data_IF_420312898391
#
_entry.id   IF_420312898391
#
_cell.length_a   1.000
_cell.length_b   1.000
_cell.length_c   1.000
_cell.angle_alpha   90.00
_cell.angle_beta   90.00
_cell.angle_gamma   90.00
#
_symmetry.space_group_name_H-M   'P 1'
#
loop_
_entity.id
_entity.type
_entity.pdbx_description
1 polymer ?
#
# COMPACT_ATOMS: atom_id res chain seq x y z
N UNK A 1 -23.43 -9.15 58.46
CA UNK A 1 -24.20 -9.46 57.03
C UNK A 1 -23.05 -8.90 56.46
N UNK A 2 -22.14 -10.01 55.93
CA UNK A 2 -21.28 -9.47 54.93
C UNK A 2 -21.06 -9.65 53.59
N UNK A 3 -20.99 -8.62 52.97
CA UNK A 3 -21.17 -8.46 51.31
C UNK A 3 -20.13 -8.48 50.63
N UNK A 4 -19.82 -9.98 50.30
CA UNK A 4 -18.67 -9.95 48.99
C UNK A 4 -18.65 -9.42 47.72
N UNK A 5 -17.78 -8.28 47.28
CA UNK A 5 -17.40 -8.14 46.14
C UNK A 5 -16.93 -8.27 45.52
N UNK A 6 -17.61 -9.31 44.86
CA UNK A 6 -16.81 -10.20 43.82
C UNK A 6 -16.33 -8.94 42.39
N UNK A 7 -14.70 -9.02 42.46
CA UNK A 7 -14.62 -8.13 41.53
C UNK A 7 -14.33 -8.53 40.40
N UNK A 8 -15.46 -8.41 38.96
CA UNK A 8 -15.13 -8.72 37.85
C UNK A 8 -13.51 -8.14 37.37
N UNK A 9 -12.99 -9.32 37.13
CA UNK A 9 -11.86 -8.40 36.47
C UNK A 9 -12.33 -8.75 34.68
N UNK A 10 -12.53 -7.93 34.66
CA UNK A 10 -12.37 -7.19 32.96
C UNK A 10 -11.33 -7.67 32.09
N UNK A 11 -11.10 -8.90 31.67
CA UNK A 11 -9.54 -9.37 31.20
C UNK A 11 -9.95 -8.40 29.49
N UNK A 12 -8.95 -7.47 29.83
CA UNK A 12 -9.18 -6.06 28.32
C UNK A 12 -8.15 -7.27 27.41
N UNK A 13 -9.01 -7.52 25.73
CA UNK A 13 -8.59 -7.85 24.98
C UNK A 13 -7.42 -7.22 24.52
N UNK A 14 -6.60 -7.48 24.18
CA UNK A 14 -5.47 -6.56 23.73
C UNK A 14 -5.98 -6.67 21.89
N UNK A 15 -6.42 -5.72 21.89
CA UNK A 15 -6.27 -5.53 20.35
C UNK A 15 -5.17 -5.14 19.80
N UNK A 16 -5.08 -5.71 18.69
CA UNK A 16 -3.74 -5.77 17.98
C UNK A 16 -3.60 -4.13 17.16
N UNK A 17 -2.49 -3.51 17.57
CA UNK A 17 -2.31 -2.22 17.37
C UNK A 17 -1.87 -1.69 16.08
N UNK A 18 -1.74 -3.27 15.20
CA UNK A 18 -1.05 -2.85 13.67
C UNK A 18 -1.64 -4.22 13.05
N UNK A 19 -1.67 -3.95 11.49
CA UNK A 19 -1.75 -3.02 10.60
C UNK A 19 -3.32 -2.31 11.23
N UNK A 20 -3.51 -0.60 10.83
CA UNK A 20 -4.43 -0.04 11.08
C UNK A 20 -5.21 0.16 9.53
N UNK A 21 -4.91 -0.02 8.30
CA UNK A 21 -5.43 0.13 7.28
C UNK A 21 -4.64 -0.95 6.50
N UNK A 22 -5.55 -1.70 5.08
CA UNK A 22 -5.13 -2.89 4.54
C UNK A 22 -5.21 -2.71 2.93
N UNK A 23 -4.42 -2.25 2.32
CA UNK A 23 -4.41 -1.84 0.83
C UNK A 23 -4.23 -2.89 0.16
N UNK A 24 -4.77 -3.34 -0.88
CA UNK A 24 -4.91 -4.28 -2.14
C UNK A 24 -4.65 -3.52 -3.42
N UNK A 25 -3.37 -3.90 -4.03
CA UNK A 25 -2.85 -3.56 -4.68
C UNK A 25 -2.24 -4.04 -6.26
N UNK A 26 -2.87 -3.30 -7.02
CA UNK A 26 -2.43 -3.36 -8.69
C UNK A 26 -1.55 -2.78 -9.17
N UNK A 27 -1.07 -2.68 -9.83
CA UNK A 27 0.03 -1.68 -10.87
C UNK A 27 1.03 -1.99 -12.07
N UNK A 28 1.04 -1.05 -12.88
CA UNK A 28 2.06 -1.06 -13.91
C UNK A 28 3.16 -0.38 -14.11
N UNK A 29 4.42 -0.81 -14.30
CA UNK A 29 5.88 -0.45 -14.55
C UNK A 29 5.49 -0.20 -15.55
N UNK A 30 6.03 1.83 -16.00
CA UNK A 30 5.67 2.19 -17.10
C UNK A 30 6.93 2.73 -18.18
N UNK A 31 7.08 1.94 -19.07
CA UNK A 31 8.33 2.40 -20.01
C UNK A 31 7.91 3.10 -21.24
N UNK A 32 9.05 4.38 -21.45
CA UNK A 32 9.14 5.11 -22.72
C UNK A 32 9.81 4.47 -23.71
N UNK A 33 9.31 4.38 -25.13
CA UNK A 33 9.27 4.08 -26.53
C UNK A 33 11.15 3.81 -26.42
N UNK A 34 12.03 4.57 -25.93
CA UNK A 34 13.30 4.25 -26.00
C UNK A 34 13.53 3.17 -24.82
N UNK A 35 13.06 2.18 -24.13
CA UNK A 35 12.86 0.97 -23.58
C UNK A 35 13.32 1.53 -21.93
N UNK A 36 13.54 2.70 -21.69
CA UNK A 36 13.64 4.00 -19.99
C UNK A 36 12.12 3.06 -19.66
N UNK A 37 12.46 2.97 -18.38
CA UNK A 37 11.33 3.02 -17.07
C UNK A 37 11.24 4.06 -16.83
N UNK A 38 10.11 4.89 -16.70
CA UNK A 38 9.64 6.38 -16.42
C UNK A 38 8.97 5.80 -14.65
N UNK A 39 8.42 5.33 -14.27
CA UNK A 39 7.49 5.74 -13.21
C UNK A 39 6.73 3.88 -12.93
N UNK A 40 5.93 4.17 -12.14
CA UNK A 40 4.91 3.33 -11.42
C UNK A 40 3.46 3.71 -11.91
N UNK A 41 2.27 2.92 -12.40
CA UNK A 41 0.80 3.30 -12.26
C UNK A 41 0.16 2.01 -11.64
N UNK A 42 -0.34 2.80 -10.42
CA UNK A 42 -1.03 2.61 -9.10
C UNK A 42 -2.78 2.18 -9.21
N UNK A 43 -3.26 1.19 -8.85
CA UNK A 43 -4.81 0.72 -8.23
C UNK A 43 -4.78 0.47 -6.62
N UNK A 44 -4.89 1.17 -5.93
CA UNK A 44 -4.80 1.18 -4.09
C UNK A 44 -6.41 0.68 -4.05
N UNK A 45 -7.03 -0.46 -3.58
CA UNK A 45 -8.24 -0.87 -3.14
C UNK A 45 -7.71 -0.97 -1.66
N UNK A 46 -8.26 0.23 -0.94
CA UNK A 46 -8.54 0.08 0.80
C UNK A 46 -9.38 -0.82 1.08
N UNK A 47 -9.43 -1.17 2.12
CA UNK A 47 -9.86 -1.94 3.31
C UNK A 47 -11.83 -1.18 3.43
N UNK A 48 -12.99 -2.06 3.98
CA UNK A 48 -14.18 -1.50 3.94
C UNK A 48 -14.47 -0.14 4.96
N UNK A 49 -13.35 -0.32 6.33
CA UNK A 49 -13.39 0.09 7.60
C UNK A 49 -12.48 1.62 7.39
N UNK A 50 -11.47 1.55 6.61
CA UNK A 50 -10.99 2.98 6.26
C UNK A 50 -11.48 3.97 5.16
N UNK A 51 -12.40 2.98 3.91
CA UNK A 51 -13.33 3.75 2.83
C UNK A 51 -14.77 3.92 3.14
N UNK A 52 -14.78 3.43 4.36
CA UNK A 52 -16.14 4.16 5.22
C UNK A 52 -15.68 5.33 5.88
N UNK A 53 -14.45 5.09 6.66
CA UNK A 53 -14.30 6.69 7.35
C UNK A 53 -13.75 7.42 6.44
N UNK A 54 -13.11 7.36 5.53
CA UNK A 54 -12.64 7.89 4.46
C UNK A 54 -13.79 9.01 3.67
N UNK A 55 -14.69 8.64 3.79
CA UNK A 55 -15.89 8.71 2.98
C UNK A 55 -16.51 9.54 4.05
N UNK A 56 -16.59 9.19 5.42
CA UNK A 56 -17.50 10.09 6.41
C UNK A 56 -17.73 11.47 6.06
N UNK A 57 -18.95 12.16 6.34
CA UNK A 57 -18.77 13.42 5.77
C UNK A 57 -18.65 14.07 4.35
N UNK A 58 -18.82 13.35 3.89
CA UNK A 58 -19.12 13.37 1.95
C UNK A 58 -20.52 13.46 1.94
N UNK A 59 -21.06 14.59 1.06
CA UNK A 59 -22.47 14.37 0.71
C UNK A 59 -22.44 14.17 -0.54
N UNK A 60 -22.66 12.78 -1.40
CA UNK A 60 -23.00 12.88 -3.10
C UNK A 60 -24.51 13.21 -3.22
N UNK A 61 -24.26 13.17 -4.27
CA UNK A 61 -25.67 13.77 -5.12
C UNK A 61 -26.80 12.07 -4.79
N UNK A 62 -26.03 11.25 -4.67
CA UNK A 62 -27.08 10.37 -4.65
C UNK A 62 -26.64 9.39 -3.49
N UNK A 63 -27.20 8.95 -2.52
CA UNK A 63 -26.45 8.53 -1.49
C UNK A 63 -26.14 7.11 -1.59
N UNK A 64 -24.62 7.04 -0.66
CA UNK A 64 -23.86 5.70 -1.28
C UNK A 64 -23.25 5.54 -2.75
N UNK A 65 -23.75 6.84 -3.50
CA UNK A 65 -22.72 6.61 -4.69
C UNK A 65 -21.75 7.82 -5.11
N UNK A 66 -20.72 7.86 -4.76
CA UNK A 66 -19.69 8.87 -5.03
C UNK A 66 -18.69 8.63 -6.25
N UNK A 67 -19.55 10.09 -6.89
CA UNK A 67 -18.48 10.08 -8.11
C UNK A 67 -17.31 10.33 -8.05
N UNK A 68 -16.54 10.13 -9.10
CA UNK A 68 -14.44 10.68 -8.85
C UNK A 68 -15.13 12.89 -8.59
N UNK A 69 -16.18 13.30 -9.31
CA UNK A 69 -15.93 14.53 -8.53
C UNK A 69 -16.33 14.98 -7.24
N UNK A 70 -17.55 14.29 -6.69
CA UNK A 70 -17.44 14.22 -5.13
C UNK A 70 -15.95 13.61 -4.65
N UNK A 71 -15.54 12.71 -5.05
CA UNK A 71 -14.25 12.29 -4.77
C UNK A 71 -12.74 12.97 -4.92
N UNK A 72 -12.91 13.94 -5.46
CA UNK A 72 -11.49 14.65 -6.09
C UNK A 72 -10.86 15.51 -5.24
N UNK A 73 -11.35 16.30 -3.78
CA UNK A 73 -10.49 16.95 -2.80
C UNK A 73 -10.03 16.03 -2.11
N UNK A 74 -10.53 14.71 -1.60
CA UNK A 74 -10.11 13.37 -0.80
C UNK A 74 -8.99 12.47 -1.65
N UNK A 75 -8.85 12.68 -2.89
CA UNK A 75 -7.74 11.87 -3.80
C UNK A 75 -6.95 12.75 -3.99
N UNK A 76 -7.39 14.02 -3.55
CA UNK A 76 -5.90 14.95 -3.42
C UNK A 76 -4.91 15.12 -2.22
N UNK A 77 -5.95 15.25 -1.45
CA UNK A 77 -5.56 14.91 0.13
C UNK A 77 -4.28 13.31 0.17
N UNK A 78 -4.99 12.24 0.23
CA UNK A 78 -4.82 11.23 -0.12
C UNK A 78 -2.97 11.13 -0.76
N UNK A 79 -3.35 11.48 -1.43
CA UNK A 79 -2.17 11.44 -2.69
C UNK A 79 -1.07 12.84 -2.23
N UNK A 80 -1.57 14.22 -1.61
CA UNK A 80 -0.58 14.82 -0.98
C UNK A 80 0.09 13.90 0.56
N UNK A 81 -0.53 13.61 1.70
CA UNK A 81 -0.01 13.03 2.72
C UNK A 81 0.65 11.56 2.27
N UNK A 82 0.54 11.23 1.20
CA UNK A 82 1.64 9.98 0.66
C UNK A 82 3.19 10.23 0.66
N UNK A 83 3.19 11.87 0.51
CA UNK A 83 4.58 12.55 0.07
C UNK A 83 5.22 12.03 1.52
N UNK A 84 4.94 12.47 2.14
CA UNK A 84 5.99 12.38 3.84
C UNK A 84 6.08 11.01 4.21
N UNK A 85 5.41 9.82 3.73
CA UNK A 85 5.89 8.34 3.38
C UNK A 85 7.17 8.04 2.12
N UNK A 86 7.25 8.84 1.39
CA UNK A 86 8.00 8.55 -0.18
C UNK A 86 7.11 7.32 -0.56
N UNK A 87 5.64 7.40 -0.65
CA UNK A 87 4.49 7.13 -1.34
C UNK A 87 4.83 5.10 -1.41
N UNK A 88 5.21 5.16 0.21
CA UNK A 88 5.46 3.42 0.28
C UNK A 88 6.17 2.95 -0.91
N UNK A 89 6.85 3.36 -1.51
CA UNK A 89 7.76 2.97 -2.82
C UNK A 89 9.13 3.16 -3.09
N UNK A 90 9.95 1.91 -2.76
CA UNK A 90 11.49 2.21 -3.10
C UNK A 90 11.69 1.27 -4.07
N UNK A 91 12.52 2.30 -4.51
CA UNK A 91 12.96 1.44 -6.23
C UNK A 91 14.48 1.94 -6.40
N UNK A 92 14.75 0.51 -6.87
CA UNK A 92 16.28 0.79 -7.28
C UNK A 92 16.65 0.21 -8.45
N UNK A 93 17.66 1.29 -9.57
CA UNK A 93 17.56 0.86 -10.70
C UNK A 93 19.43 0.25 -11.20
N UNK A 94 19.64 -0.73 -11.33
CA UNK A 94 21.21 -1.37 -11.18
C UNK A 94 21.79 -1.13 -9.99
N UNK A 95 21.54 -1.04 -9.06
CA UNK A 95 21.54 -1.15 -7.58
C UNK A 95 21.37 -0.09 -6.98
N UNK A 96 21.12 1.21 -7.48
CA UNK A 96 21.31 2.69 -7.37
C UNK A 96 19.46 3.22 -6.81
N UNK A 97 19.15 3.85 -5.92
CA UNK A 97 18.30 4.56 -5.57
C UNK A 97 17.40 5.24 -6.58
N UNK A 98 16.18 4.90 -6.85
CA UNK A 98 15.73 5.80 -7.43
C UNK A 98 14.38 6.97 -6.58
N UNK A 99 14.62 8.13 -7.48
CA UNK A 99 13.99 9.25 -6.40
C UNK A 99 12.63 9.33 -7.26
N UNK A 100 11.48 9.61 -6.64
CA UNK A 100 10.11 10.05 -7.06
C UNK A 100 9.46 11.77 -7.28
N UNK A 101 8.81 11.64 -8.39
CA UNK A 101 8.19 12.86 -8.67
C UNK A 101 6.92 12.37 -7.53
N UNK A 102 6.30 14.10 -7.70
CA UNK A 102 4.64 14.18 -7.16
C UNK A 102 3.93 13.24 -8.43
N UNK A 103 2.90 12.64 -7.66
CA UNK A 103 1.79 11.76 -8.31
C UNK A 103 1.06 12.38 -9.30
N UNK A 104 1.22 11.91 -10.61
CA UNK A 104 -0.01 12.42 -11.52
C UNK A 104 -1.28 11.68 -11.55
N UNK A 105 -1.96 12.40 -12.83
CA UNK A 105 -3.15 11.15 -13.30
C UNK A 105 -4.14 10.71 -11.98
N UNK A 106 -4.47 11.16 -11.11
CA UNK A 106 -4.28 10.62 -9.62
C UNK A 106 -6.17 10.90 -9.96
N UNK A 107 -7.00 10.00 -9.21
CA UNK A 107 -8.53 9.86 -8.40
C UNK A 107 -8.76 8.42 -7.79
N UNK A 108 -9.72 8.72 -7.08
CA UNK A 108 -10.32 7.88 -6.23
C UNK A 108 -12.04 7.53 -7.22
N UNK A 109 -11.95 6.01 -7.14
CA UNK A 109 -13.28 5.28 -7.58
C UNK A 109 -13.73 5.01 -6.61
N UNK A 110 -15.09 4.88 -6.12
CA UNK A 110 -16.13 4.20 -5.29
C UNK A 110 -16.70 3.00 -5.89
N UNK A 111 -16.37 1.76 -5.39
CA UNK A 111 -17.12 0.42 -6.18
C UNK A 111 -18.43 0.35 -4.62
N UNK A 112 -19.25 0.09 -5.73
CA UNK A 112 -20.74 0.45 -4.47
C UNK A 112 -21.29 -0.81 -3.96
N UNK A 113 -20.74 -1.80 -4.80
CA UNK A 113 -20.94 -3.39 -4.09
C UNK A 113 -20.36 -3.59 -3.06
N UNK A 114 -18.84 -2.93 -3.12
CA UNK A 114 -18.00 -3.85 -2.54
C UNK A 114 -17.87 -2.92 -0.84
N UNK A 115 -17.79 -1.27 -1.14
CA UNK A 115 -18.30 -0.28 -0.08
C UNK A 115 -16.83 0.29 0.12
N UNK A 116 -15.40 -0.01 -1.05
CA UNK A 116 -14.82 0.34 -1.26
C UNK A 116 -14.10 1.08 -1.81
N UNK A 117 -13.08 2.05 -1.45
CA UNK A 117 -12.47 3.13 -2.39
C UNK A 117 -10.88 2.63 -2.98
N UNK A 118 -11.04 2.91 -4.64
CA UNK A 118 -9.51 2.83 -5.20
C UNK A 118 -8.97 3.93 -5.41
N UNK A 119 -7.82 4.13 -4.88
CA UNK A 119 -7.00 5.12 -5.37
C UNK A 119 -6.06 4.75 -6.93
N UNK A 120 -6.47 5.65 -7.91
CA UNK A 120 -5.61 5.64 -8.54
C UNK A 120 -4.84 6.83 -9.30
N UNK A 121 -3.53 6.27 -9.34
CA UNK A 121 -2.30 7.56 -9.63
C UNK A 121 -1.01 7.00 -10.14
N UNK A 122 -0.66 7.61 -11.03
CA UNK A 122 0.96 7.76 -11.87
C UNK A 122 1.99 8.11 -10.63
N UNK A 123 2.65 7.58 -10.64
CA UNK A 123 4.03 7.97 -9.47
C UNK A 123 5.23 8.03 -10.66
N UNK A 124 5.68 9.08 -11.29
CA UNK A 124 7.11 9.04 -12.17
C UNK A 124 8.08 9.00 -11.56
N UNK A 125 9.73 8.41 -11.82
CA UNK A 125 11.08 8.57 -11.50
C UNK A 125 11.33 10.01 -11.71
N UNK A 126 12.21 10.37 -11.42
CA UNK A 126 12.35 11.92 -11.16
C UNK A 126 13.41 12.26 -12.64
N UNK A 127 13.65 10.81 -13.22
CA UNK A 127 14.35 10.90 -14.57
C UNK A 127 13.95 9.21 -15.03
N UNK A 128 13.84 9.23 -16.29
CA UNK A 128 13.30 7.72 -17.12
C UNK A 128 14.67 7.03 -16.75
N UNK A 129 14.42 5.66 -16.62
CA UNK A 129 16.00 5.07 -16.22
C UNK A 129 16.16 3.81 -17.62
N UNK A 130 17.18 3.85 -18.24
CA UNK A 130 17.86 2.24 -18.51
C UNK A 130 18.36 1.63 -17.99
N UNK A 131 17.79 0.27 -17.33
CA UNK A 131 17.74 -0.80 -16.08
C UNK A 131 17.84 -2.08 -17.13
N UNK A 132 18.91 -2.48 -16.88
CA UNK A 132 18.94 -3.98 -16.51
C UNK A 132 18.81 -4.82 -15.74
N UNK A 133 18.34 -3.97 -14.57
CA UNK A 133 18.13 -4.65 -13.27
C UNK A 133 16.92 -3.65 -12.87
N UNK A 134 15.78 -3.43 -12.17
CA UNK A 134 15.08 -2.83 -11.35
C UNK A 134 14.09 -3.45 -10.34
N UNK A 135 14.91 -3.13 -9.18
CA UNK A 135 13.63 -3.33 -8.16
C UNK A 135 12.91 -2.54 -7.59
N UNK A 136 12.08 -2.76 -7.14
CA UNK A 136 10.59 -2.03 -6.40
C UNK A 136 10.07 -2.83 -5.24
N UNK A 137 10.19 -2.21 -4.22
CA UNK A 137 9.56 -2.69 -3.23
C UNK A 137 8.26 -2.09 -2.69
N UNK A 138 7.04 -2.44 -2.44
CA UNK A 138 6.04 -2.11 -1.67
C UNK A 138 5.48 -1.78 -0.65
N UNK A 139 5.94 -1.24 0.65
CA UNK A 139 5.42 -1.40 2.31
C UNK A 139 5.77 0.04 3.08
N UNK A 140 4.88 -0.01 4.47
CA UNK A 140 5.05 0.94 4.90
C UNK A 140 6.17 1.12 6.19
N UNK A 141 7.18 1.09 6.45
CA UNK A 141 8.64 1.67 7.43
C UNK A 141 7.99 0.65 8.82
N UNK A 142 6.49 1.56 9.04
CA UNK A 142 5.74 1.12 10.53
C UNK A 142 5.02 0.14 10.58
N UNK A 143 5.04 -0.34 9.74
CA UNK A 143 3.39 -1.10 9.48
C UNK A 143 2.25 -0.84 9.79
N UNK A 144 1.96 0.15 9.76
CA UNK A 144 0.61 1.28 10.05
C UNK A 144 -0.42 0.50 8.44
N UNK A 145 0.27 0.31 7.84
CA UNK A 145 -0.57 0.18 6.60
C UNK A 145 0.07 -1.16 5.83
N UNK A 146 -0.84 -2.18 5.74
CA UNK A 146 -0.42 -3.49 4.90
C UNK A 146 -0.63 -3.78 3.88
N UNK A 147 0.45 -3.08 2.81
CA UNK A 147 -0.09 -3.71 1.22
C UNK A 147 0.58 -5.18 0.89
N UNK A 148 -0.62 -5.53 0.03
CA UNK A 148 -0.70 -6.56 -0.52
C UNK A 148 -0.97 -6.84 -1.96
N UNK A 149 -0.34 -8.05 -2.93
CA UNK A 149 -0.96 -7.35 -4.19
C UNK A 149 -2.00 -8.44 -3.94
N UNK A 150 -3.53 -8.02 -5.19
CA UNK A 150 -4.64 -8.37 -5.30
C UNK A 150 -4.23 -10.34 -5.83
N UNK A 151 -5.62 -11.02 -5.53
CA UNK A 151 -5.37 -12.38 -5.90
C UNK A 151 -5.70 -12.31 -6.95
N UNK A 152 -4.82 -11.87 -8.35
CA UNK A 152 -5.04 -12.24 -9.41
C UNK A 152 -3.95 -12.82 -9.97
N UNK A 153 -3.74 -13.57 -11.62
CA UNK A 153 -2.50 -14.60 -12.11
C UNK A 153 -1.24 -13.22 -12.19
N UNK A 154 -1.70 -11.91 -12.83
CA UNK A 154 -0.97 -10.88 -13.11
C UNK A 154 -1.05 -9.48 -12.21
N UNK A 155 -0.84 -9.26 -10.94
CA UNK A 155 -1.42 -7.78 -10.29
C UNK A 155 -0.31 -6.87 -10.64
N UNK A 156 0.66 -6.93 -11.34
CA UNK A 156 1.96 -5.91 -12.03
C UNK A 156 1.66 -6.56 -13.19
N UNK A 157 1.89 -5.49 -14.30
CA UNK A 157 2.27 -5.88 -15.77
C UNK A 157 3.52 -4.76 -16.09
N UNK A 158 3.87 -4.78 -17.10
CA UNK A 158 5.05 -4.26 -18.35
C UNK A 158 4.23 -3.63 -18.74
N UNK A 159 4.13 -2.27 -19.16
CA UNK A 159 3.72 -1.16 -20.33
C UNK A 159 4.57 -0.90 -21.15
N UNK A 160 4.63 -0.98 -22.31
CA UNK A 160 6.01 -0.45 -23.28
C UNK A 160 7.04 -1.30 -23.09
N UNK A 161 7.46 -2.00 -22.21
CA UNK A 161 8.70 -2.53 -21.91
C UNK A 161 9.35 -3.65 -23.08
N UNK A 162 10.54 -3.68 -23.67
CA UNK A 162 11.55 -4.09 -24.49
C UNK A 162 10.62 -5.93 -23.89
N UNK A 163 10.90 -6.25 -25.17
CA UNK A 163 9.75 -7.81 -24.75
C UNK A 163 10.68 -8.94 -24.38
N UNK A 164 12.23 -9.09 -24.52
CA UNK A 164 13.41 -9.48 -23.11
C UNK A 164 13.22 -9.08 -22.02
N UNK A 165 12.52 -8.14 -21.50
CA UNK A 165 12.46 -8.13 -20.20
C UNK A 165 11.53 -9.41 -19.48
N UNK A 166 12.10 -9.69 -18.43
CA UNK A 166 11.39 -10.59 -17.44
C UNK A 166 10.84 -9.66 -15.95
N UNK A 167 9.76 -10.12 -15.44
CA UNK A 167 9.10 -9.67 -14.24
C UNK A 167 8.43 -11.07 -13.35
N UNK A 168 9.52 -10.58 -12.33
CA UNK A 168 8.98 -11.69 -11.20
C UNK A 168 8.43 -10.98 -9.66
N UNK A 169 7.33 -11.45 -9.64
CA UNK A 169 6.54 -10.56 -7.91
C UNK A 169 6.65 -11.04 -6.96
N UNK A 170 6.88 -10.88 -5.86
CA UNK A 170 7.20 -12.08 -4.86
C UNK A 170 6.25 -11.38 -3.85
N UNK A 171 5.38 -11.56 -3.13
CA UNK A 171 4.86 -11.43 -1.72
C UNK A 171 5.97 -11.47 -1.06
N UNK A 172 5.68 -10.90 0.57
CA UNK A 172 5.89 -11.14 1.71
C UNK A 172 6.02 -12.17 2.18
N UNK A 173 6.97 -12.91 3.13
CA UNK A 173 6.61 -14.24 3.74
C UNK A 173 5.17 -13.94 4.87
N UNK A 174 4.82 -15.22 5.07
CA UNK A 174 4.12 -15.02 6.29
C UNK A 174 4.96 -15.36 7.53
N UNK A 175 4.03 -14.07 8.42
CA UNK A 175 4.76 -13.95 9.67
C UNK A 175 4.16 -15.66 10.50
N UNK A 176 5.69 -16.54 10.74
CA UNK A 176 5.29 -17.86 11.50
C UNK A 176 5.47 -16.91 13.01
N UNK A 177 4.58 -16.88 14.01
CA UNK A 177 4.26 -16.64 14.92
C UNK A 177 4.97 -17.78 15.91
N UNK A 178 5.53 -17.93 16.79
CA UNK A 178 5.91 -18.90 17.57
C UNK A 178 4.62 -19.19 18.16
N UNK A 179 4.12 -20.78 18.68
CA UNK A 179 3.13 -20.92 19.50
C UNK A 179 3.14 -20.11 20.65
N UNK A 180 1.66 -19.36 21.39
CA UNK A 180 1.92 -18.57 22.30
C UNK A 180 2.50 -17.17 22.82
N UNK A 181 3.23 -16.96 21.51
CA UNK A 181 3.37 -15.13 21.25
C UNK A 181 2.31 -14.73 20.54
N UNK A 182 1.71 -13.49 21.15
CA UNK A 182 0.50 -12.73 20.39
C UNK A 182 0.81 -11.54 20.51
N UNK A 183 1.03 -11.11 19.12
CA UNK A 183 1.37 -10.01 18.11
C UNK A 183 0.64 -8.73 18.75
N UNK A 184 0.52 -8.83 20.18
CA UNK A 184 0.39 -7.19 20.90
C UNK A 184 1.01 -5.58 20.57
N UNK A 185 0.27 -4.95 21.15
CA UNK A 185 0.88 -3.78 20.69
C UNK A 185 2.14 -3.46 21.39
N UNK A 186 2.23 -3.78 22.30
CA UNK A 186 4.13 -4.01 23.01
C UNK A 186 5.00 -4.76 22.18
N UNK A 187 4.59 -5.82 21.04
CA UNK A 187 5.50 -6.63 20.39
C UNK A 187 5.86 -5.48 19.10
N UNK A 188 4.60 -4.65 18.89
CA UNK A 188 5.04 -3.99 17.72
C UNK A 188 5.79 -2.36 18.36
N UNK A 189 5.24 -2.02 19.53
CA UNK A 189 6.35 -0.86 20.01
C UNK A 189 7.69 -1.27 19.75
N UNK A 190 8.23 -2.73 20.84
CA UNK A 190 9.68 -2.89 20.77
C UNK A 190 9.43 -2.98 19.03
N UNK A 191 9.36 -3.37 18.05
CA UNK A 191 9.42 -3.55 16.84
C UNK A 191 9.95 -2.24 16.00
N UNK A 192 8.38 -1.66 16.14
CA UNK A 192 9.24 -0.15 15.78
C UNK A 192 9.75 1.27 16.26
N UNK A 193 10.38 0.77 17.34
CA UNK A 193 11.93 1.30 17.74
C UNK A 193 12.88 0.59 17.03
N UNK A 194 12.54 -0.44 15.99
CA UNK A 194 13.81 -0.24 14.93
C UNK A 194 13.65 0.23 13.67
N UNK A 195 14.44 0.98 13.03
CA UNK A 195 14.51 1.53 11.87
C UNK A 195 13.86 0.77 10.65
N UNK A 196 12.92 1.02 9.93
CA UNK A 196 12.11 0.49 9.02
C UNK A 196 12.21 -1.42 9.25
N UNK A 197 11.27 -1.42 10.24
CA UNK A 197 10.56 -2.62 10.77
C UNK A 197 9.70 -3.51 9.64
N UNK A 198 8.92 -2.42 8.99
CA UNK A 198 7.62 -2.92 8.12
C UNK A 198 8.68 -3.54 6.67
N UNK A 199 10.17 -3.47 6.80
CA UNK A 199 10.55 -3.97 5.25
C UNK A 199 10.24 -5.31 5.07
N UNK A 200 10.31 -5.90 6.22
CA UNK A 200 10.02 -7.58 6.45
C UNK A 200 8.70 -7.90 5.73
N UNK A 201 7.81 -7.15 5.29
CA UNK A 201 6.64 -6.99 4.27
C UNK A 201 6.65 -6.71 3.38
N UNK A 202 7.67 -6.21 2.76
CA UNK A 202 8.00 -5.63 1.23
C UNK A 202 7.66 -6.52 0.48
N UNK A 203 6.45 -5.82 -0.33
CA UNK A 203 5.86 -6.78 -1.63
C UNK A 203 6.85 -6.43 -2.62
N UNK A 204 7.66 -7.37 -3.50
CA UNK A 204 8.35 -6.72 -4.12
C UNK A 204 8.44 -7.66 -6.00
N UNK A 205 9.06 -6.56 -6.94
CA UNK A 205 8.59 -6.50 -8.31
C UNK A 205 10.24 -6.16 -8.75
N UNK A 206 10.52 -7.26 -9.67
CA UNK A 206 12.12 -7.15 -10.09
C UNK A 206 11.66 -7.65 -11.44
N UNK A 207 12.63 -6.76 -12.10
CA UNK A 207 12.58 -6.54 -13.76
C UNK A 207 13.72 -7.00 -13.85
N UNK A 208 14.16 -7.71 -15.04
CA UNK A 208 15.58 -8.24 -15.37
C UNK A 208 15.21 -7.87 -16.81
N UNK A 209 15.82 -7.09 -17.79
CA UNK A 209 16.58 -6.48 -18.89
C UNK A 209 17.82 -6.86 -19.51
N UNK A 210 17.88 -7.46 -20.50
CA UNK A 210 19.42 -7.61 -21.00
C UNK A 210 19.61 -7.01 -21.74
#
# INVERSE_FOLDING_TARGET
MIFDVAGLLAAGASASAHPHVWVTMQGELVYAADGSVTGVRYAWTFDDMFSAFATQGLEPKKPGVFTRQDLEPLAKENVNSLKDFGYFTFAKANGSKLEMKEPTDYYLDYNTKDTVLTLHFTLPFKAPVKAKELNVEIYDPEYFVDFSFKDVKDPISLVGAPAACKLVVARPKELTVPPGQQLGEAFFNQLSSSDNWGAQFANKISVKCP
#
